data_IF_097954744211
#
_entry.id   IF_097954744211
#
_cell.length_a   1.000
_cell.length_b   1.000
_cell.length_c   1.000
_cell.angle_alpha   90.00
_cell.angle_beta   90.00
_cell.angle_gamma   90.00
#
_symmetry.space_group_name_H-M   'P 1'
#
loop_
_entity.id
_entity.type
_entity.pdbx_description
1 polymer ?
#
# COMPACT_ATOMS: atom_id res chain seq x y z
N UNK A 1 10.64 -29.10 -4.45
CA UNK A 1 10.00 -27.76 -5.09
C UNK A 1 10.58 -26.64 -6.19
N UNK A 2 9.85 -26.85 -7.56
CA UNK A 2 10.74 -26.06 -8.57
C UNK A 2 11.02 -24.60 -8.07
N UNK A 3 12.73 -23.81 -8.04
CA UNK A 3 12.07 -22.34 -7.90
C UNK A 3 12.11 -21.85 -9.40
N UNK A 4 12.21 -20.52 -8.96
CA UNK A 4 12.34 -19.30 -9.56
C UNK A 4 13.47 -19.13 -10.78
N UNK A 5 13.13 -19.38 -12.23
CA UNK A 5 14.83 -19.16 -12.82
C UNK A 5 15.27 -17.53 -12.88
N UNK A 6 14.21 -16.40 -12.85
CA UNK A 6 14.77 -14.94 -12.62
C UNK A 6 13.52 -14.43 -11.61
N UNK A 7 13.56 -13.02 -11.27
CA UNK A 7 13.09 -12.68 -10.91
C UNK A 7 11.55 -11.83 -11.77
N UNK A 8 11.76 -11.52 -12.83
CA UNK A 8 10.87 -11.94 -13.75
C UNK A 8 9.67 -12.97 -13.58
N UNK A 9 9.92 -14.27 -13.66
CA UNK A 9 9.17 -15.18 -13.40
C UNK A 9 8.29 -15.25 -12.00
N UNK A 10 9.27 -14.78 -10.70
CA UNK A 10 8.43 -14.24 -9.70
C UNK A 10 7.49 -13.62 -9.83
N UNK A 11 7.29 -12.08 -10.20
CA UNK A 11 6.21 -11.41 -10.73
C UNK A 11 5.12 -11.89 -11.59
N UNK A 12 5.66 -12.67 -12.52
CA UNK A 12 4.37 -13.49 -13.24
C UNK A 12 3.44 -14.13 -12.35
N UNK A 13 4.44 -15.34 -11.51
CA UNK A 13 3.57 -16.05 -10.82
C UNK A 13 2.57 -15.35 -9.13
N UNK A 14 3.39 -14.73 -9.22
CA UNK A 14 2.80 -13.77 -7.61
C UNK A 14 1.62 -13.16 -8.63
N UNK A 15 1.44 -12.75 -9.42
CA UNK A 15 0.64 -11.60 -9.88
C UNK A 15 -0.97 -12.61 -10.28
N UNK A 16 -0.56 -14.62 -10.66
CA UNK A 16 -1.63 -14.89 -11.15
C UNK A 16 -2.34 -15.36 -9.62
N UNK A 17 -1.39 -15.63 -8.64
CA UNK A 17 -1.72 -16.42 -7.50
C UNK A 17 -2.33 -15.39 -6.36
N UNK A 18 -2.10 -13.95 -6.00
CA UNK A 18 -3.18 -13.07 -6.09
C UNK A 18 -4.22 -12.83 -6.59
N UNK A 19 -4.26 -12.91 -7.89
CA UNK A 19 -5.13 -12.62 -8.65
C UNK A 19 -6.51 -14.05 -8.30
N UNK A 20 -6.22 -15.28 -8.20
CA UNK A 20 -6.43 -16.23 -7.71
C UNK A 20 -7.22 -16.06 -6.08
N UNK A 21 -6.24 -15.58 -5.11
CA UNK A 21 -6.28 -14.90 -3.80
C UNK A 21 -7.67 -13.60 -3.64
N UNK A 22 -8.11 -13.09 -4.77
CA UNK A 22 -9.26 -12.42 -4.94
C UNK A 22 -8.69 -10.82 -4.60
N UNK A 23 -7.17 -10.89 -5.03
CA UNK A 23 -6.73 -9.18 -5.72
C UNK A 23 -7.13 -8.59 -6.88
N UNK A 24 -7.05 -7.75 -7.22
CA UNK A 24 -7.19 -7.18 -8.30
C UNK A 24 -5.56 -6.48 -8.86
N UNK A 25 -4.77 -6.88 -9.62
CA UNK A 25 -3.62 -6.57 -9.63
C UNK A 25 -3.61 -5.77 -10.78
N UNK A 26 -3.16 -4.61 -10.47
CA UNK A 26 -2.68 -2.80 -10.89
C UNK A 26 -1.78 -2.80 -12.22
N UNK A 27 -1.07 -3.19 -11.76
CA UNK A 27 0.76 -3.57 -12.05
C UNK A 27 1.98 -4.07 -11.50
N UNK A 28 2.83 -4.12 -12.03
CA UNK A 28 4.08 -4.53 -11.01
C UNK A 28 5.03 -3.35 -11.39
N UNK A 29 6.20 -2.88 -11.00
CA UNK A 29 7.13 -1.83 -10.54
C UNK A 29 6.62 -0.95 -10.92
N UNK A 30 5.36 -0.14 -10.19
CA UNK A 30 5.02 0.71 -11.16
C UNK A 30 5.48 2.39 -9.46
N UNK A 31 6.40 2.95 -10.36
CA UNK A 31 6.96 4.07 -9.81
C UNK A 31 6.00 5.30 -10.41
N UNK A 32 5.98 5.97 -8.86
CA UNK A 32 5.40 7.07 -8.56
C UNK A 32 6.33 8.46 -8.70
N UNK A 33 7.86 8.49 -9.29
CA UNK A 33 8.96 9.00 -9.27
C UNK A 33 10.28 9.44 -9.25
N UNK A 34 11.43 9.76 -9.48
CA UNK A 34 12.68 9.46 -8.64
C UNK A 34 13.13 9.36 -7.64
N UNK A 35 11.92 10.32 -6.81
CA UNK A 35 12.52 10.14 -5.11
C UNK A 35 11.25 9.12 -4.94
N UNK A 36 10.53 8.42 -4.80
CA UNK A 36 9.81 7.37 -4.66
C UNK A 36 10.34 6.44 -4.91
N UNK A 37 9.85 5.49 -3.70
CA UNK A 37 10.34 4.03 -4.18
C UNK A 37 9.09 3.46 -4.75
N UNK A 38 9.48 2.34 -5.81
CA UNK A 38 8.60 1.54 -6.56
C UNK A 38 7.88 0.86 -6.06
N UNK A 39 6.47 1.10 -6.55
CA UNK A 39 5.52 -0.55 -6.07
C UNK A 39 6.01 -1.80 -7.15
N UNK A 40 6.57 -2.57 -6.05
CA UNK A 40 6.95 -3.90 -6.61
C UNK A 40 5.36 -4.72 -7.27
N UNK A 41 4.28 -4.63 -6.38
CA UNK A 41 3.11 -4.97 -6.93
C UNK A 41 2.38 -4.37 -6.52
N UNK A 42 1.26 -3.66 -7.49
CA UNK A 42 0.24 -2.69 -7.21
C UNK A 42 -1.12 -3.30 -7.24
N UNK A 43 -1.89 -3.39 -6.15
CA UNK A 43 -3.21 -4.17 -6.52
C UNK A 43 -4.09 -3.72 -5.77
N UNK A 44 -6.02 -4.37 -6.10
CA UNK A 44 -7.16 -3.39 -5.60
C UNK A 44 -7.55 -4.92 -4.78
N UNK A 45 -8.27 -4.45 -3.31
CA UNK A 45 -9.22 -5.82 -2.72
C UNK A 45 -10.46 -5.04 -2.20
N UNK A 46 -11.47 -5.26 -2.80
CA UNK A 46 -12.82 -4.60 -2.17
C UNK A 46 -12.33 -3.01 -1.77
N UNK A 47 -12.46 -2.55 -3.42
CA UNK A 47 -11.90 -1.01 -3.35
C UNK A 47 -10.70 -0.53 -2.75
N UNK A 48 -9.92 -1.29 -1.90
CA UNK A 48 -9.06 -0.92 -1.12
C UNK A 48 -7.22 -0.77 -1.92
N UNK A 49 -6.73 -0.07 -2.23
CA UNK A 49 -5.27 -0.07 -2.49
C UNK A 49 -4.43 -0.92 -1.83
N UNK A 50 -3.88 -1.80 -2.39
CA UNK A 50 -2.68 -2.74 -1.63
C UNK A 50 -1.44 -2.67 -2.50
N UNK A 51 -0.33 -1.77 -2.04
CA UNK A 51 1.15 -2.36 -2.09
C UNK A 51 2.12 -3.33 -1.72
N UNK A 52 2.32 -3.92 -2.32
CA UNK A 52 3.45 -5.06 -2.00
C UNK A 52 4.81 -4.79 -2.36
N UNK A 53 5.73 -4.80 -1.81
CA UNK A 53 7.12 -4.60 -1.65
C UNK A 53 7.68 -6.41 -1.67
N UNK A 54 8.76 -6.72 -2.81
CA UNK A 54 8.57 -7.94 -3.10
C UNK A 54 10.42 -8.08 -2.34
N UNK A 55 10.68 -8.77 -1.59
CA UNK A 55 12.20 -8.94 -1.59
C UNK A 55 12.56 -11.04 -2.68
N UNK A 56 13.44 -11.16 -2.95
CA UNK A 56 13.54 -12.35 -3.34
C UNK A 56 14.49 -13.10 -3.17
N UNK A 57 14.71 -14.11 -2.30
CA UNK A 57 16.04 -14.97 -1.75
C UNK A 57 16.57 -16.15 -2.46
N UNK A 58 17.77 -16.02 -2.99
CA UNK A 58 18.10 -16.92 -3.65
C UNK A 58 19.20 -17.82 -2.29
N UNK A 59 19.42 -16.80 -1.28
CA UNK A 59 20.28 -17.11 -0.17
C UNK A 59 19.89 -16.64 1.02
N UNK A 60 20.12 -17.29 2.42
CA UNK A 60 20.27 -16.38 3.47
C UNK A 60 20.43 -15.20 3.77
N UNK A 61 19.66 -13.97 4.15
CA UNK A 61 20.13 -12.42 4.07
C UNK A 61 19.64 -11.95 5.19
N UNK A 62 20.10 -10.88 5.81
CA UNK A 62 18.93 -10.05 6.95
C UNK A 62 18.04 -10.41 6.56
N UNK A 63 17.04 -10.57 7.59
CA UNK A 63 15.90 -10.59 7.67
C UNK A 63 14.93 -9.25 7.91
N UNK A 64 15.78 -8.32 8.19
CA UNK A 64 15.06 -6.91 8.12
C UNK A 64 15.22 -6.41 6.37
N UNK A 65 15.38 -7.27 5.65
CA UNK A 65 15.57 -6.61 4.08
C UNK A 65 14.27 -6.55 3.35
N UNK A 66 14.19 -5.69 3.05
CA UNK A 66 13.18 -4.76 2.17
C UNK A 66 11.78 -4.03 3.39
N UNK A 67 12.15 -4.00 4.62
CA UNK A 67 11.14 -3.29 5.17
C UNK A 67 11.09 -1.97 5.31
N UNK A 68 12.56 -1.26 5.20
CA UNK A 68 12.73 0.58 4.72
C UNK A 68 11.40 0.98 3.59
N UNK A 69 11.92 -0.23 2.28
CA UNK A 69 11.03 0.56 1.22
C UNK A 69 9.12 0.00 1.48
N UNK A 70 9.03 -0.85 2.08
CA UNK A 70 7.87 -1.20 2.37
C UNK A 70 7.02 -0.23 3.34
N UNK A 71 7.60 0.38 4.66
CA UNK A 71 7.41 1.29 5.29
C UNK A 71 7.09 2.97 4.62
N UNK A 72 8.61 3.08 3.28
CA UNK A 72 8.28 3.94 2.80
C UNK A 72 6.87 3.92 1.62
N UNK A 73 7.00 2.89 1.03
CA UNK A 73 5.48 2.93 0.50
C UNK A 73 3.86 3.49 1.18
N UNK A 74 3.95 3.42 2.35
CA UNK A 74 2.94 4.20 3.11
C UNK A 74 2.73 5.77 3.03
N UNK A 75 3.61 6.11 2.33
CA UNK A 75 3.76 7.71 2.13
C UNK A 75 2.51 7.77 0.71
N UNK A 76 2.57 6.79 -0.19
CA UNK A 76 2.21 6.88 -1.74
C UNK A 76 0.26 6.96 -1.56
N UNK A 77 0.04 6.63 -0.35
CA UNK A 77 -1.39 7.07 -0.08
C UNK A 77 -2.25 5.72 -0.80
N UNK A 78 -1.72 4.71 -0.26
CA UNK A 78 -1.89 2.95 -0.11
C UNK A 78 -2.78 2.79 1.16
N UNK A 79 -3.93 2.28 0.99
CA UNK A 79 -4.71 1.62 2.17
C UNK A 79 -4.21 1.15 3.09
N UNK A 80 -3.51 -0.48 2.43
CA UNK A 80 -2.94 -1.03 2.76
C UNK A 80 -1.53 -1.39 2.25
N UNK A 81 -0.05 -1.90 2.88
CA UNK A 81 0.80 -2.05 2.34
C UNK A 81 1.28 -3.45 3.20
N UNK A 82 2.18 -4.74 1.98
CA UNK A 82 3.13 -5.82 2.83
C UNK A 82 4.37 -5.64 2.51
N UNK A 83 5.30 -6.56 3.06
CA UNK A 83 6.43 -7.25 2.53
C UNK A 83 5.93 -8.30 2.37
N UNK A 84 6.72 -9.03 1.12
CA UNK A 84 6.70 -10.23 0.34
C UNK A 84 8.06 -10.57 0.88
N UNK A 85 8.45 -11.57 1.32
CA UNK A 85 9.69 -12.43 1.16
C UNK A 85 9.54 -13.49 0.54
N UNK A 86 9.84 -14.10 -0.75
CA UNK A 86 10.02 -15.21 -1.35
C UNK A 86 11.56 -15.54 -1.40
N UNK A 87 11.14 -16.74 -0.71
CA UNK A 87 12.31 -17.77 -0.68
C UNK A 87 12.87 -18.97 -1.62
N UNK A 88 13.27 -19.10 -2.26
CA UNK A 88 13.79 -20.18 -2.86
C UNK A 88 14.23 -21.89 -2.26
N UNK A 89 13.54 -22.91 -2.65
CA UNK A 89 13.35 -23.66 -1.65
C UNK A 89 14.89 -24.10 -0.66
N UNK A 90 16.28 -23.80 -1.36
CA UNK A 90 17.46 -24.18 -1.48
C UNK A 90 17.51 -23.60 -0.05
N UNK A 91 17.19 -22.43 0.68
CA UNK A 91 17.41 -21.24 1.64
C UNK A 91 16.61 -22.72 2.88
N UNK A 92 15.40 -23.48 2.60
CA UNK A 92 15.09 -24.63 3.76
C UNK A 92 14.64 -24.08 5.28
N UNK A 93 15.27 -24.95 6.31
CA UNK A 93 14.55 -24.63 7.39
C UNK A 93 14.67 -22.59 7.89
N UNK A 94 16.06 -21.88 7.29
CA UNK A 94 16.04 -20.93 7.44
C UNK A 94 15.30 -19.81 7.33
N UNK A 95 14.65 -19.84 6.12
CA UNK A 95 13.59 -19.07 5.64
C UNK A 95 12.59 -19.26 6.97
N UNK A 96 12.01 -20.45 7.43
CA UNK A 96 11.26 -20.24 8.42
C UNK A 96 11.76 -19.18 9.53
N UNK A 97 12.99 -19.36 10.07
CA UNK A 97 13.32 -18.69 11.43
C UNK A 97 13.29 -17.44 10.47
N UNK A 98 13.67 -17.22 9.45
CA UNK A 98 13.61 -15.62 9.10
C UNK A 98 12.64 -15.12 9.18
N UNK A 99 11.54 -15.33 8.73
CA UNK A 99 10.43 -15.43 8.15
C UNK A 99 9.57 -14.91 9.78
N UNK A 100 9.64 -15.85 10.62
CA UNK A 100 9.73 -15.41 12.25
C UNK A 100 9.91 -14.26 12.74
N UNK A 101 11.42 -13.99 12.11
CA UNK A 101 11.67 -12.64 13.28
C UNK A 101 11.43 -11.55 12.23
N UNK A 102 11.03 -11.91 11.42
CA UNK A 102 10.26 -10.27 10.39
C UNK A 102 8.73 -10.57 10.66
N UNK A 103 7.98 -11.04 10.96
CA UNK A 103 7.11 -11.33 11.56
C UNK A 103 7.06 -10.77 13.11
N UNK A 104 7.49 -11.01 13.64
CA UNK A 104 8.01 -10.15 15.36
C UNK A 104 8.47 -8.71 14.91
N UNK A 105 8.91 -8.18 13.93
CA UNK A 105 9.47 -7.10 13.91
C UNK A 105 8.11 -5.98 13.06
N UNK A 106 7.44 -6.86 12.35
CA UNK A 106 6.16 -6.34 11.34
C UNK A 106 5.01 -6.08 12.21
N UNK A 107 4.91 -6.85 13.46
CA UNK A 107 3.92 -6.54 13.79
C UNK A 107 3.65 -5.04 15.12
N UNK A 108 5.27 -4.67 14.91
CA UNK A 108 5.33 -3.45 15.45
C UNK A 108 5.23 -2.17 14.63
N UNK A 109 4.41 -2.62 12.99
CA UNK A 109 4.27 -1.43 12.01
C UNK A 109 3.29 -1.42 11.94
N UNK A 110 2.76 -0.71 10.92
CA UNK A 110 1.50 -0.92 10.19
C UNK A 110 1.10 -1.65 9.02
N UNK A 111 2.15 -2.07 8.15
CA UNK A 111 2.29 -3.03 7.09
C UNK A 111 2.09 -4.81 7.95
N UNK A 112 1.69 -5.56 6.52
CA UNK A 112 1.54 -6.80 6.83
C UNK A 112 2.73 -7.88 6.11
N UNK A 113 2.71 -8.68 6.31
CA UNK A 113 3.98 -10.00 6.47
C UNK A 113 3.02 -11.01 5.31
N UNK A 114 3.85 -11.34 4.16
CA UNK A 114 3.84 -12.50 4.12
C UNK A 114 4.96 -12.93 3.35
N UNK A 115 4.79 -14.54 3.46
CA UNK A 115 6.09 -15.44 3.00
C UNK A 115 5.70 -16.38 1.86
N UNK A 116 6.39 -16.64 0.83
CA UNK A 116 6.61 -17.83 0.20
C UNK A 116 7.84 -18.29 0.09
N UNK A 117 7.40 -19.99 -0.38
CA UNK A 117 9.14 -20.76 -0.36
C UNK A 117 8.91 -21.36 -1.43
N UNK A 118 9.95 -21.47 -2.83
CA UNK A 118 9.92 -21.20 -3.91
C UNK A 118 8.12 -21.37 -4.88
N UNK A 119 7.69 -22.30 -5.59
CA UNK A 119 6.37 -21.86 -6.05
C UNK A 119 5.61 -22.71 -4.86
N UNK A 120 5.25 -21.78 -4.15
CA UNK A 120 4.16 -22.64 -3.11
C UNK A 120 2.88 -20.97 -2.71
N UNK A 121 2.43 -21.11 -2.26
CA UNK A 121 0.96 -20.03 -2.51
C UNK A 121 1.60 -19.04 -1.31
N UNK A 122 1.84 -17.80 -1.55
CA UNK A 122 2.31 -16.87 -0.43
C UNK A 122 1.14 -16.77 0.98
N UNK A 123 2.29 -17.04 1.46
CA UNK A 123 1.27 -17.05 3.32
C UNK A 123 1.04 -15.72 4.04
N UNK A 124 0.13 -15.68 4.45
CA UNK A 124 0.23 -14.37 5.65
C UNK A 124 0.23 -14.60 6.72
N UNK A 125 1.42 -14.01 7.18
CA UNK A 125 2.00 -14.16 8.87
C UNK A 125 1.75 -13.13 9.49
N UNK A 126 1.61 -11.95 8.94
CA UNK A 126 1.09 -10.85 9.92
C UNK A 126 0.11 -10.01 8.76
N UNK A 127 -1.25 -9.62 9.18
CA UNK A 127 -2.43 -9.11 8.57
C UNK A 127 -1.94 -7.23 8.65
N UNK A 128 -1.92 -6.47 7.19
CA UNK A 128 -1.81 -5.18 7.04
C UNK A 128 -2.60 -4.43 7.63
N UNK A 129 -2.92 -3.31 8.50
CA UNK A 129 -3.47 -2.24 9.19
C UNK A 129 -3.63 -1.16 8.38
N UNK A 130 -4.65 -0.47 8.50
CA UNK A 130 -5.20 0.93 7.87
C UNK A 130 -3.95 1.62 8.00
N UNK A 131 -3.27 2.13 6.73
CA UNK A 131 -2.17 3.46 6.71
C UNK A 131 -2.67 4.06 7.06
N UNK A 132 -1.53 4.69 8.65
CA UNK A 132 -1.61 5.72 9.56
C UNK A 132 -1.39 7.03 8.69
N UNK A 133 -0.60 7.29 7.52
CA UNK A 133 -0.57 8.26 6.80
C UNK A 133 -1.33 8.95 5.67
N UNK A 134 -2.70 7.82 5.52
CA UNK A 134 -3.62 8.47 4.81
C UNK A 134 -4.52 8.97 5.72
N UNK A 135 -4.94 8.96 6.53
CA UNK A 135 -6.02 9.89 7.64
C UNK A 135 -5.06 11.40 7.78
N UNK A 136 -4.08 11.72 7.97
CA UNK A 136 -3.17 12.64 8.29
C UNK A 136 -3.52 13.17 6.81
N UNK A 137 -3.60 12.37 5.72
CA UNK A 137 -3.51 13.13 4.54
C UNK A 137 -5.08 13.58 3.67
N UNK A 138 -5.82 12.83 4.93
CA UNK A 138 -7.64 13.27 4.31
C UNK A 138 -8.14 14.49 5.42
N UNK A 139 -7.54 14.69 6.06
CA UNK A 139 -8.21 16.05 7.02
C UNK A 139 -9.22 16.87 5.89
N UNK A 140 -9.59 16.99 4.95
CA UNK A 140 -10.48 17.90 4.77
C UNK A 140 -11.88 17.02 5.09
N UNK A 141 -13.02 17.12 5.71
CA UNK A 141 -14.55 16.88 6.01
C UNK A 141 -14.74 17.56 4.17
N UNK A 142 -15.87 16.72 3.95
CA UNK A 142 -16.87 16.85 2.65
C UNK A 142 -17.41 18.35 2.96
N UNK A 143 -17.03 19.64 2.16
CA UNK A 143 -18.08 20.58 2.12
C UNK A 143 -19.10 20.53 1.86
N UNK A 144 -19.84 19.51 2.12
CA UNK A 144 -21.51 19.31 2.03
C UNK A 144 -22.28 20.84 2.61
N UNK A 145 -22.69 21.27 1.29
CA UNK A 145 -24.17 22.52 1.71
C UNK A 145 -23.57 23.96 1.75
N UNK A 146 -22.92 24.43 0.55
CA UNK A 146 -23.37 25.73 0.63
C UNK A 146 -24.66 26.00 -0.03
N UNK A 147 -25.47 26.61 1.49
CA UNK A 147 -26.61 27.49 0.96
C UNK A 147 -26.26 28.37 -0.19
N UNK A 148 -27.66 28.61 -1.03
CA UNK A 148 -27.62 29.50 -1.84
C UNK A 148 -27.98 30.76 -1.11
N UNK A 149 -27.63 31.50 -0.82
CA UNK A 149 -28.14 32.75 -1.27
C UNK A 149 -28.06 33.81 -1.80
N UNK A 150 -28.03 33.96 -3.29
CA UNK A 150 -28.18 35.13 -3.94
C UNK A 150 -29.58 35.71 -3.85
N UNK A 151 -29.59 36.63 -3.20
CA UNK A 151 -30.74 37.64 -3.37
C UNK A 151 -29.95 39.06 -3.51
N UNK A 152 -30.25 40.19 -4.72
CA UNK A 152 -29.67 41.16 -4.98
C UNK A 152 -29.53 42.20 -4.06
N UNK A 153 -29.39 43.46 -3.84
CA UNK A 153 -29.73 44.81 -3.52
C UNK A 153 -30.87 45.60 -4.28
N UNK A 154 -31.68 46.16 -4.11
CA UNK A 154 -31.39 47.76 -4.13
C UNK A 154 -31.27 49.02 -3.18
N UNK A 155 -29.71 49.71 -3.37
CA UNK A 155 -29.91 50.85 -3.43
C UNK A 155 -31.04 51.55 -3.13
N UNK A 156 -31.85 52.19 -2.04
CA UNK A 156 -32.79 53.51 -1.86
C UNK A 156 -31.87 54.54 -1.66
N UNK A 157 -32.03 55.64 -2.65
CA UNK A 157 -31.44 57.32 -2.35
C UNK A 157 -32.77 57.88 -2.03
N UNK A 158 -32.35 58.87 -1.24
CA UNK A 158 -32.95 60.24 -0.49
C UNK A 158 -34.04 60.54 -0.40
N UNK A 159 -34.61 61.12 0.23
CA UNK A 159 -35.48 62.19 0.59
C UNK A 159 -34.80 62.90 2.11
N UNK A 160 -34.63 64.08 1.49
CA UNK A 160 -34.65 65.12 2.61
C UNK A 160 -36.05 66.10 2.94
N UNK A 161 -36.30 66.12 4.29
CA UNK A 161 -37.06 66.71 5.06
C UNK A 161 -36.97 68.37 5.21
N UNK A 162 -36.65 69.01 4.72
CA UNK A 162 -37.05 70.83 4.60
C UNK A 162 -39.29 70.56 4.88
N UNK A 163 -39.21 71.49 6.04
CA UNK A 163 -40.41 72.17 6.55
C UNK A 163 -40.52 71.87 7.97
N UNK A 164 -40.80 73.44 8.56
CA UNK A 164 -41.25 74.70 8.32
C UNK A 164 -41.10 75.50 9.73
#
# INVERSE_FOLDING_TARGET
MADFADEGEVYTYLSHRLTEKGLKVLGTRVGAGRLSPDIDILAEREGRRVGIEVKYFRAPSRFYEGLGEALALLSQGLDEVYLLHVFDSSVGEQARELARRVAELVKLTPIGYMVMVGRSDPEVLVEARSNPLKVALGGRAPRGASPAEGAAEPAAAGAAREAS
#
